data_IF_076686953958
#
_entry.id   IF_076686953958
#
_cell.length_a   1.000
_cell.length_b   1.000
_cell.length_c   1.000
_cell.angle_alpha   90.00
_cell.angle_beta   90.00
_cell.angle_gamma   90.00
#
_symmetry.space_group_name_H-M   'P 1'
#
loop_
_entity.id
_entity.type
_entity.pdbx_description
1 polymer ?
#
# COMPACT_ATOMS: atom_id res chain seq x y z
N UNK A 1 -4.22 29.87 -30.07
CA UNK A 1 -5.95 29.32 -29.77
C UNK A 1 -5.09 29.25 -28.24
N UNK A 2 -4.00 28.29 -27.97
CA UNK A 2 -4.11 27.69 -26.98
C UNK A 2 -3.39 28.57 -25.46
N UNK A 3 -2.24 29.75 -25.87
CA UNK A 3 -2.31 30.90 -25.28
C UNK A 3 -3.35 31.70 -24.66
N UNK A 4 -4.09 31.82 -25.43
CA UNK A 4 -5.62 32.62 -25.16
C UNK A 4 -6.32 31.12 -23.74
N UNK A 5 -6.14 30.42 -23.94
CA UNK A 5 -7.29 29.14 -23.21
C UNK A 5 -6.48 28.65 -21.80
N UNK A 6 -4.79 29.58 -21.74
CA UNK A 6 -4.01 29.48 -20.89
C UNK A 6 -4.21 30.75 -20.02
N UNK A 7 -4.28 31.62 -20.66
CA UNK A 7 -4.59 32.89 -20.05
C UNK A 7 -6.07 32.97 -19.21
N UNK A 8 -7.06 32.51 -20.03
CA UNK A 8 -8.40 32.18 -19.15
C UNK A 8 -8.55 31.33 -18.01
N UNK A 9 -7.90 30.09 -18.29
CA UNK A 9 -7.53 29.37 -16.91
C UNK A 9 -7.17 29.95 -15.77
N UNK A 10 -5.93 30.63 -16.14
CA UNK A 10 -5.24 31.27 -15.43
C UNK A 10 -5.86 32.33 -14.20
N UNK A 11 -6.97 33.18 -15.21
CA UNK A 11 -7.46 34.12 -14.43
C UNK A 11 -9.20 33.74 -13.54
N UNK A 12 -9.30 32.55 -14.26
CA UNK A 12 -10.59 31.88 -13.33
C UNK A 12 -9.85 30.81 -12.26
N UNK A 13 -8.93 30.74 -12.09
CA UNK A 13 -8.19 29.87 -11.38
C UNK A 13 -7.80 31.55 -10.06
N UNK A 14 -7.36 32.16 -10.16
CA UNK A 14 -7.22 33.60 -9.33
C UNK A 14 -8.28 34.05 -9.36
N UNK A 15 -9.43 34.03 -9.82
CA UNK A 15 -10.83 34.57 -9.52
C UNK A 15 -11.19 33.82 -8.39
N UNK A 16 -11.44 32.06 -8.35
CA UNK A 16 -11.65 31.20 -7.18
C UNK A 16 -10.72 31.03 -6.03
N UNK A 17 -9.33 31.63 -6.31
CA UNK A 17 -8.37 32.03 -5.06
C UNK A 17 -8.70 32.67 -4.13
N UNK A 18 -8.97 34.19 -4.79
CA UNK A 18 -9.26 35.45 -4.12
C UNK A 18 -11.10 34.94 -3.54
N UNK A 19 -11.78 34.23 -3.86
CA UNK A 19 -12.85 33.77 -3.07
C UNK A 19 -12.87 32.84 -1.92
N UNK A 20 -11.41 32.49 -1.82
CA UNK A 20 -10.85 31.36 -0.31
C UNK A 20 -10.68 30.09 -1.15
N UNK A 21 -11.61 30.01 -2.05
CA UNK A 21 -11.90 28.34 -2.89
C UNK A 21 -10.40 27.93 -3.69
N UNK A 22 -10.26 27.12 -3.25
CA UNK A 22 -9.08 25.81 -4.36
C UNK A 22 -9.54 24.53 -5.37
N UNK A 23 -9.45 25.04 -6.43
CA UNK A 23 -9.83 23.63 -7.02
C UNK A 23 -8.60 22.53 -7.52
N UNK A 24 -9.06 21.59 -6.82
CA UNK A 24 -8.20 20.30 -7.13
C UNK A 24 -8.92 19.39 -8.50
N UNK A 25 -7.79 19.37 -9.36
CA UNK A 25 -8.27 18.37 -10.33
C UNK A 25 -8.72 16.88 -9.55
N UNK A 26 -9.71 16.56 -9.29
CA UNK A 26 -9.84 15.29 -8.58
C UNK A 26 -9.60 13.99 -9.70
N UNK A 27 -9.11 13.06 -9.75
CA UNK A 27 -9.25 11.79 -10.66
C UNK A 27 -10.48 11.22 -11.50
N UNK A 28 -10.17 11.08 -13.05
CA UNK A 28 -11.86 11.05 -13.35
C UNK A 28 -12.66 9.84 -12.88
N UNK A 29 -13.70 10.18 -12.12
CA UNK A 29 -15.12 9.62 -12.15
C UNK A 29 -14.89 8.07 -13.18
N UNK A 30 -14.78 6.74 -12.03
CA UNK A 30 -14.91 5.61 -13.04
C UNK A 30 -16.05 5.72 -14.16
N UNK A 31 -15.41 5.91 -15.23
CA UNK A 31 -16.59 5.21 -16.61
C UNK A 31 -16.68 4.21 -16.50
N UNK A 32 -18.17 3.47 -16.63
CA UNK A 32 -18.76 1.81 -17.00
C UNK A 32 -17.92 1.70 -17.73
N UNK A 33 -17.19 2.53 -18.95
CA UNK A 33 -16.74 1.97 -19.55
C UNK A 33 -15.18 2.57 -20.09
N UNK A 34 -14.01 1.83 -18.75
CA UNK A 34 -13.08 2.54 -18.59
C UNK A 34 -11.93 1.05 -19.56
N UNK A 35 -11.29 2.10 -20.39
CA UNK A 35 -10.35 1.07 -21.97
C UNK A 35 -9.37 0.66 -20.98
N UNK A 36 -8.91 -0.35 -20.98
CA UNK A 36 -7.38 -0.59 -20.58
C UNK A 36 -6.14 -0.17 -21.28
N UNK A 37 -5.67 0.12 -20.67
CA UNK A 37 -4.43 1.09 -21.20
C UNK A 37 -2.86 0.46 -20.71
N UNK A 38 -1.74 1.00 -21.18
CA UNK A 38 -0.63 0.71 -20.42
C UNK A 38 0.01 1.59 -19.78
N UNK A 39 0.69 1.24 -18.93
CA UNK A 39 1.54 2.55 -17.93
C UNK A 39 2.78 1.22 -17.89
N UNK A 40 4.08 2.50 -18.05
CA UNK A 40 5.21 1.05 -18.26
C UNK A 40 6.08 1.73 -16.75
N UNK A 41 6.51 0.06 -15.43
CA UNK A 41 6.79 -0.15 -14.31
C UNK A 41 7.50 -1.29 -14.13
N UNK A 42 8.42 -0.78 -13.62
CA UNK A 42 9.44 -1.65 -13.46
C UNK A 42 10.00 -2.32 -14.84
N UNK A 43 10.32 -1.83 -16.22
CA UNK A 43 10.52 -1.60 -16.87
C UNK A 43 9.75 -3.01 -17.79
N UNK A 44 8.46 -2.98 -17.71
CA UNK A 44 7.17 -3.69 -18.09
C UNK A 44 6.48 -2.77 -18.74
N UNK A 45 5.81 -2.63 -19.79
CA UNK A 45 4.50 -2.36 -20.21
C UNK A 45 2.89 -3.08 -18.98
N UNK A 46 2.72 -2.51 -17.85
CA UNK A 46 1.49 -2.93 -17.30
C UNK A 46 0.00 -2.42 -17.79
N UNK A 47 -0.72 -3.24 -17.90
CA UNK A 47 -2.70 -3.14 -18.20
C UNK A 47 -3.11 -2.63 -16.58
N UNK A 48 -3.71 -1.91 -17.22
CA UNK A 48 -4.41 -0.71 -16.17
C UNK A 48 -5.40 0.09 -16.59
N UNK A 49 -6.83 -0.26 -16.03
CA UNK A 49 -8.00 0.53 -16.34
C UNK A 49 -7.85 1.76 -16.60
N UNK A 50 -8.36 2.63 -17.86
CA UNK A 50 -7.72 3.91 -17.65
C UNK A 50 -8.58 5.12 -16.91
N UNK A 51 -9.73 4.55 -15.80
CA UNK A 51 -10.67 5.17 -14.98
C UNK A 51 -9.72 4.76 -13.31
N UNK A 52 -8.52 4.18 -13.10
CA UNK A 52 -8.14 3.78 -12.38
C UNK A 52 -7.45 4.42 -11.66
N UNK A 53 -7.35 5.18 -10.78
CA UNK A 53 -7.00 6.51 -10.08
C UNK A 53 -5.16 6.31 -10.17
N UNK A 54 -4.65 5.18 -10.03
CA UNK A 54 -3.62 4.77 -10.24
C UNK A 54 -2.46 5.48 -11.66
N UNK A 55 -3.33 5.03 -12.46
CA UNK A 55 -3.07 6.23 -14.06
C UNK A 55 -2.80 7.29 -13.89
N UNK A 56 -3.45 8.36 -12.87
CA UNK A 56 -3.13 9.26 -12.83
C UNK A 56 -2.05 9.84 -11.25
N UNK A 57 -1.99 9.15 -10.48
CA UNK A 57 -1.33 8.46 -9.76
C UNK A 57 0.16 8.96 -9.92
N UNK A 58 0.65 7.68 -10.63
CA UNK A 58 1.76 7.62 -11.63
C UNK A 58 2.29 8.63 -12.36
N UNK A 59 1.45 9.24 -12.90
CA UNK A 59 1.80 10.64 -13.90
C UNK A 59 2.01 11.62 -13.09
N UNK A 60 1.87 11.93 -11.91
CA UNK A 60 1.73 12.86 -10.63
C UNK A 60 3.36 12.41 -9.65
N UNK A 61 3.53 11.30 -9.31
CA UNK A 61 4.18 10.87 -8.55
C UNK A 61 4.99 10.06 -9.83
N UNK A 62 5.74 9.79 -10.60
CA UNK A 62 6.57 8.68 -11.00
C UNK A 62 7.06 7.94 -9.62
N UNK A 63 7.84 8.36 -9.15
CA UNK A 63 8.60 7.60 -7.61
C UNK A 63 7.59 6.71 -6.83
N UNK A 64 6.14 6.51 -7.08
CA UNK A 64 5.14 6.14 -6.40
C UNK A 64 5.72 4.90 -5.81
N UNK A 65 5.83 4.01 -4.62
CA UNK A 65 6.14 2.56 -4.42
C UNK A 65 7.36 1.90 -4.92
N UNK A 66 8.42 3.26 -5.42
CA UNK A 66 9.75 3.16 -5.87
C UNK A 66 10.54 2.84 -3.97
N UNK A 67 10.00 3.02 -2.94
CA UNK A 67 10.62 2.62 -1.98
C UNK A 67 10.92 1.34 -1.56
N UNK A 68 9.28 0.28 -2.11
CA UNK A 68 9.22 -0.96 -2.00
C UNK A 68 10.09 -1.72 -2.68
N UNK A 69 10.28 -1.37 -3.64
CA UNK A 69 11.51 -2.11 -5.29
C UNK A 69 12.78 -1.78 -4.35
N UNK A 70 13.44 -0.75 -3.89
CA UNK A 70 14.44 -0.64 -3.01
C UNK A 70 14.73 -1.14 -2.23
N UNK A 71 13.64 -1.58 -1.26
CA UNK A 71 13.57 -2.80 0.07
C UNK A 71 13.49 -4.20 -0.32
N UNK A 72 12.74 -4.33 -1.90
CA UNK A 72 13.03 -5.52 -2.39
C UNK A 72 15.02 -5.55 -3.26
N UNK A 73 15.49 -4.99 -3.42
CA UNK A 73 16.47 -5.28 -3.90
C UNK A 73 17.54 -5.11 -2.84
N UNK A 74 17.48 -4.45 -1.61
CA UNK A 74 17.90 -4.94 -0.52
C UNK A 74 17.99 -5.72 0.28
N UNK A 75 16.93 -6.67 0.19
CA UNK A 75 16.33 -7.34 1.25
C UNK A 75 17.16 -8.94 0.35
N UNK A 76 17.20 -8.90 -1.31
CA UNK A 76 17.70 -9.50 -1.91
C UNK A 76 19.50 -9.90 -1.54
N UNK A 77 19.60 -8.54 -1.62
CA UNK A 77 21.23 -9.05 -1.49
C UNK A 77 21.52 -9.27 0.14
N UNK A 78 20.83 -9.34 0.74
CA UNK A 78 21.26 -9.97 2.33
C UNK A 78 20.20 -11.25 2.03
N UNK A 79 19.04 -11.34 1.74
CA UNK A 79 18.40 -12.40 1.65
C UNK A 79 17.99 -13.38 0.43
N UNK A 80 19.04 -13.74 -0.44
CA UNK A 80 18.95 -14.26 -1.59
C UNK A 80 17.77 -15.32 -2.04
N UNK A 81 17.04 -15.85 -0.82
CA UNK A 81 16.08 -16.91 -0.95
C UNK A 81 15.01 -16.38 -0.66
N UNK A 82 15.21 -15.21 -0.22
CA UNK A 82 13.54 -14.34 0.73
C UNK A 82 12.90 -14.78 0.10
N UNK A 83 11.43 -14.66 0.04
CA UNK A 83 10.19 -14.45 -0.07
C UNK A 83 9.43 -13.25 -0.01
N UNK A 84 8.87 -12.04 -1.13
CA UNK A 84 8.39 -11.13 -0.68
C UNK A 84 6.83 -11.28 -1.20
N UNK A 85 6.26 -10.58 -0.07
CA UNK A 85 4.53 -10.96 0.11
C UNK A 85 4.03 -9.22 -0.09
N UNK A 86 2.84 -9.35 -1.24
CA UNK A 86 2.45 -7.86 -1.58
C UNK A 86 0.78 -8.42 -1.33
N UNK A 87 0.09 -7.62 -0.21
CA UNK A 87 -1.26 -7.81 -0.12
C UNK A 87 -2.31 -6.40 -0.38
N UNK A 88 -3.09 -6.49 -1.29
CA UNK A 88 -3.82 -5.42 -1.73
C UNK A 88 -2.68 -5.08 -2.98
N UNK A 89 -2.21 -6.29 -4.12
CA UNK A 89 -1.51 -6.24 -5.36
C UNK A 89 -2.38 -5.75 -6.55
N UNK A 90 -4.00 -5.29 -6.35
CA UNK A 90 -4.34 -4.65 -7.12
C UNK A 90 -4.27 -5.34 -8.68
N UNK A 91 -3.42 -4.19 -9.72
CA UNK A 91 -2.93 -4.66 -11.03
C UNK A 91 -2.36 -5.02 -10.20
N UNK A 92 -1.68 -5.38 -10.14
CA UNK A 92 0.18 -5.93 -10.01
C UNK A 92 0.92 -4.77 -10.62
N UNK A 93 1.21 -3.34 -9.97
CA UNK A 93 1.88 -2.53 -10.29
C UNK A 93 2.92 -2.36 -9.01
N UNK A 94 2.53 -2.43 -7.56
CA UNK A 94 3.83 -3.07 -7.04
C UNK A 94 4.67 -4.46 -7.60
N UNK A 95 3.94 -5.23 -7.73
CA UNK A 95 4.75 -6.57 -8.48
C UNK A 95 5.93 -6.02 -9.55
N UNK A 96 5.26 -5.31 -10.47
CA UNK A 96 6.18 -4.45 -11.44
C UNK A 96 7.72 -4.04 -11.10
N UNK A 97 6.84 -3.27 -10.06
CA UNK A 97 8.31 -2.46 -9.47
C UNK A 97 9.05 -3.18 -8.59
N UNK A 98 8.63 -3.75 -8.13
CA UNK A 98 9.54 -4.98 -7.04
C UNK A 98 10.79 -5.99 -8.25
N UNK A 99 9.61 -6.61 -9.30
CA UNK A 99 10.61 -7.11 -9.84
C UNK A 99 11.21 -6.45 -11.04
N UNK A 100 11.17 -5.35 -10.93
CA UNK A 100 12.38 -4.31 -11.58
C UNK A 100 13.68 -4.00 -11.12
N UNK A 101 13.22 -4.44 -9.47
CA UNK A 101 14.16 -4.29 -8.69
C UNK A 101 15.15 -5.37 -8.02
N UNK A 102 14.42 -6.60 -7.74
CA UNK A 102 14.76 -7.73 -7.81
C UNK A 102 14.23 -9.19 -8.22
N UNK A 103 14.47 -10.38 -8.22
CA UNK A 103 14.35 -11.70 -8.83
C UNK A 103 13.31 -12.44 -7.76
N UNK A 104 13.21 -11.53 -6.68
CA UNK A 104 12.68 -12.83 -5.68
C UNK A 104 11.48 -13.12 -6.02
N UNK A 105 11.00 -14.93 -5.48
CA UNK A 105 9.45 -15.08 -5.55
C UNK A 105 8.54 -14.47 -4.92
N UNK A 106 7.57 -14.12 -5.31
CA UNK A 106 6.53 -13.30 -4.82
C UNK A 106 4.81 -13.44 -4.85
N UNK A 107 4.32 -13.13 -3.54
CA UNK A 107 3.13 -13.99 -3.50
C UNK A 107 2.07 -12.42 -3.52
N UNK A 108 1.66 -12.60 -4.11
CA UNK A 108 0.29 -11.24 -4.46
C UNK A 108 -1.36 -11.64 -4.21
N UNK A 109 -1.60 -11.04 -3.08
CA UNK A 109 -3.23 -11.34 -2.77
C UNK A 109 -4.30 -10.17 -3.02
N UNK A 110 -5.25 -10.22 -4.30
CA UNK A 110 -6.01 -9.27 -4.13
C UNK A 110 -7.36 -10.02 -3.72
N UNK A 111 -8.49 -8.82 -3.39
CA UNK A 111 -9.58 -9.81 -3.62
C UNK A 111 -10.41 -8.89 -4.29
N UNK A 112 -10.65 -8.19 -4.75
CA UNK A 112 -11.52 -7.41 -6.03
C UNK A 112 -11.20 -8.04 -7.41
N UNK A 113 -12.25 -8.91 -8.01
CA UNK A 113 -12.05 -9.65 -8.74
C UNK A 113 -11.66 -8.83 -10.34
N UNK A 114 -12.10 -7.72 -10.87
CA UNK A 114 -12.16 -6.51 -11.61
C UNK A 114 -10.04 -6.75 -11.63
N UNK A 115 -9.55 -6.28 -10.43
CA UNK A 115 -8.53 -5.78 -9.82
C UNK A 115 -7.30 -6.92 -9.94
N UNK A 116 -7.78 -8.16 -9.99
CA UNK A 116 -7.29 -9.35 -10.12
C UNK A 116 -7.30 -9.93 -11.41
N UNK A 117 -8.19 -10.03 -12.08
CA UNK A 117 -8.53 -10.35 -13.38
C UNK A 117 -7.15 -9.48 -14.19
N UNK A 118 -6.99 -8.44 -13.57
CA UNK A 118 -5.87 -7.40 -14.42
C UNK A 118 -4.43 -8.03 -14.00
N UNK A 119 -4.17 -8.08 -12.52
CA UNK A 119 -3.37 -8.68 -11.99
C UNK A 119 -2.48 -10.19 -12.58
N UNK A 120 -4.11 -11.02 -13.24
CA UNK A 120 -3.20 -12.52 -13.51
C UNK A 120 -2.81 -12.03 -14.80
N UNK A 121 -2.85 -10.95 -15.08
CA UNK A 121 -2.48 -10.72 -17.12
C UNK A 121 -0.97 -10.05 -16.48
N UNK A 122 -0.80 -9.03 -16.43
CA UNK A 122 0.26 -8.49 -15.77
C UNK A 122 1.39 -9.43 -15.28
N UNK A 123 0.99 -10.27 -14.09
CA UNK A 123 1.90 -11.49 -13.40
C UNK A 123 2.58 -12.26 -14.98
N UNK A 124 1.79 -12.55 -15.81
CA UNK A 124 2.31 -13.48 -16.64
C UNK A 124 3.86 -12.62 -17.23
N UNK A 125 4.32 -11.47 -16.98
CA UNK A 125 5.11 -11.00 -17.50
C UNK A 125 6.57 -11.44 -16.80
N UNK A 126 6.49 -11.78 -15.42
CA UNK A 126 7.39 -12.18 -14.64
C UNK A 126 7.85 -13.68 -14.36
N UNK A 127 8.23 -14.36 -13.64
CA UNK A 127 8.44 -15.42 -13.27
C UNK A 127 8.78 -15.56 -11.48
N UNK A 128 8.51 -16.38 -11.28
CA UNK A 128 8.11 -16.92 -9.61
C UNK A 128 6.51 -16.13 -8.97
N UNK A 129 5.93 -15.92 -9.62
CA UNK A 129 5.11 -15.06 -8.80
C UNK A 129 3.51 -16.07 -8.51
N UNK A 130 3.22 -16.22 -7.44
CA UNK A 130 2.06 -17.10 -6.92
C UNK A 130 1.00 -15.91 -6.42
N UNK A 131 -0.29 -16.13 -7.15
CA UNK A 131 -1.80 -15.35 -7.21
C UNK A 131 -2.81 -16.00 -6.49
N UNK A 132 -3.33 -15.28 -5.42
CA UNK A 132 -4.18 -15.34 -4.99
C UNK A 132 -5.48 -14.63 -4.65
N UNK A 133 -7.07 -14.94 -5.15
CA UNK A 133 -8.05 -14.08 -5.20
C UNK A 133 -8.77 -14.49 -3.85
N UNK A 134 -8.26 -13.34 -2.76
CA UNK A 134 -8.70 -13.85 -1.43
C UNK A 134 -9.10 -12.45 -0.70
N UNK A 135 -9.55 -12.20 -0.08
CA UNK A 135 -9.43 -11.13 1.41
C UNK A 135 -9.24 -12.16 2.64
N UNK A 136 -8.45 -11.03 3.39
CA UNK A 136 -7.43 -11.25 4.73
C UNK A 136 -7.57 -10.46 5.93
N UNK A 137 -7.54 -11.25 6.93
CA UNK A 137 -8.15 -10.53 8.23
C UNK A 137 -6.99 -11.32 9.28
N UNK A 138 -7.23 -10.68 10.40
CA UNK A 138 -6.52 -11.65 12.03
C UNK A 138 -7.07 -13.14 11.56
N UNK A 139 -8.19 -13.37 11.17
CA UNK A 139 -8.89 -14.74 11.52
C UNK A 139 -9.43 -15.20 10.43
N UNK A 140 -9.33 -16.59 9.79
CA UNK A 140 -10.11 -17.26 8.95
C UNK A 140 -11.67 -17.01 9.04
N UNK A 141 -12.50 -17.26 8.42
CA UNK A 141 -13.71 -16.88 8.67
C UNK A 141 -15.01 -15.91 7.51
N UNK A 142 -16.27 -16.71 7.60
CA UNK A 142 -16.71 -15.49 6.69
C UNK A 142 -17.59 -14.06 7.64
N UNK A 143 -17.45 -13.06 6.83
CA UNK A 143 -18.24 -12.45 7.60
C UNK A 143 -18.68 -11.27 6.75
N UNK A 144 -20.31 -10.56 7.38
CA UNK A 144 -21.12 -10.07 6.84
C UNK A 144 -19.85 -8.71 6.39
N UNK A 145 -19.52 -7.87 5.69
CA UNK A 145 -19.26 -6.78 5.30
C UNK A 145 -19.83 -5.72 4.21
N UNK A 146 -19.92 -4.36 4.90
CA UNK A 146 -20.29 -2.96 3.84
C UNK A 146 -19.34 -3.47 2.98
N UNK A 147 -19.54 -3.37 1.72
CA UNK A 147 -18.40 -2.53 0.68
C UNK A 147 -18.79 -1.76 0.15
N UNK A 148 -17.79 -0.26 0.32
CA UNK A 148 -18.51 0.55 -0.25
C UNK A 148 -17.01 0.82 -1.60
N UNK A 149 -17.28 0.98 -2.55
CA UNK A 149 -16.74 0.99 -3.69
C UNK A 149 -16.52 2.18 -3.87
N UNK A 150 -15.66 3.27 -3.99
CA UNK A 150 -15.37 4.90 -4.54
C UNK A 150 -14.19 4.72 -5.72
N UNK A 151 -14.56 4.51 -7.21
CA UNK A 151 -14.07 3.85 -8.03
C UNK A 151 -13.42 2.38 -8.23
N UNK A 152 -12.26 2.62 -7.80
CA UNK A 152 -11.61 1.78 -8.27
C UNK A 152 -11.11 0.91 -6.58
N UNK A 153 -11.07 1.79 -5.81
CA UNK A 153 -10.41 1.20 -4.22
C UNK A 153 -12.02 0.80 -3.41
N UNK A 154 -11.50 -0.72 -2.97
CA UNK A 154 -12.78 -0.84 -2.27
C UNK A 154 -12.54 -0.72 -1.03
N UNK A 155 -13.27 0.11 0.05
CA UNK A 155 -13.17 -0.12 1.74
C UNK A 155 -14.03 -0.87 2.04
N UNK A 156 -13.67 -1.90 3.43
CA UNK A 156 -14.31 -2.86 3.64
C UNK A 156 -14.68 -2.08 5.05
N UNK A 157 -16.12 -2.25 5.50
CA UNK A 157 -16.69 -1.86 6.53
C UNK A 157 -17.40 -2.76 7.38
N UNK A 158 -17.35 -3.06 8.44
CA UNK A 158 -18.60 -3.97 9.32
C UNK A 158 -20.11 -3.43 8.84
N UNK A 159 -20.57 -4.14 8.62
CA UNK A 159 -22.27 -3.93 7.97
C UNK A 159 -22.91 -3.82 9.57
N UNK A 160 -23.64 -2.29 9.57
CA UNK A 160 -24.34 -2.12 10.77
C UNK A 160 -25.78 -2.70 10.91
N UNK A 161 -26.20 -2.87 11.57
CA UNK A 161 -27.48 -2.85 11.50
C UNK A 161 -28.57 -2.79 11.08
N UNK A 162 -28.78 -3.35 9.85
CA UNK A 162 -30.22 -2.94 8.72
C UNK A 162 -29.32 -2.74 7.52
N UNK A 163 -27.54 -2.26 7.08
CA UNK A 163 -27.40 -2.68 6.28
C UNK A 163 -27.54 -4.02 5.11
N UNK A 164 -27.53 -4.10 4.03
CA UNK A 164 -27.18 -5.06 3.20
C UNK A 164 -25.58 -5.08 3.03
N UNK A 165 -25.21 -5.92 3.85
CA UNK A 165 -23.49 -6.56 3.81
C UNK A 165 -23.62 -7.88 2.80
N UNK A 166 -22.48 -8.11 1.76
CA UNK A 166 -21.93 -8.51 1.20
C UNK A 166 -21.03 -9.46 2.03
N UNK A 167 -21.54 -11.44 2.13
CA UNK A 167 -20.79 -12.41 2.90
C UNK A 167 -19.80 -12.58 2.02
N UNK A 168 -18.33 -12.03 2.85
CA UNK A 168 -17.16 -12.24 2.26
C UNK A 168 -16.30 -13.44 3.04
N UNK A 169 -15.68 -14.24 2.14
CA UNK A 169 -14.61 -15.22 2.96
C UNK A 169 -13.05 -14.61 3.29
N UNK A 170 -12.70 -14.87 4.28
CA UNK A 170 -11.65 -14.12 4.64
C UNK A 170 -10.83 -15.66 5.12
N UNK A 171 -9.29 -15.27 5.04
CA UNK A 171 -8.13 -15.78 5.50
C UNK A 171 -7.16 -15.58 6.31
N UNK A 172 -5.77 -15.86 7.06
CA UNK A 172 -5.06 -15.25 7.40
C UNK A 172 -4.29 -15.38 6.49
N UNK A 173 -2.97 -14.25 6.93
CA UNK A 173 -1.79 -14.43 5.65
C UNK A 173 -0.48 -15.84 5.87
N UNK A 174 -0.48 -16.00 7.61
CA UNK A 174 0.19 -16.90 7.95
C UNK A 174 -0.20 -18.20 7.34
N UNK A 175 -1.69 -18.92 6.94
CA UNK A 175 -2.26 -19.96 6.56
C UNK A 175 -1.86 -19.83 4.81
N UNK A 176 -2.35 -18.50 4.59
CA UNK A 176 -1.85 -18.40 2.81
C UNK A 176 -0.74 -19.01 2.54
N UNK A 177 0.47 -18.40 3.26
CA UNK A 177 1.86 -18.92 3.16
C UNK A 177 2.18 -20.14 3.32
N UNK A 178 1.76 -20.57 4.21
CA UNK A 178 2.11 -22.06 4.46
C UNK A 178 1.53 -22.77 3.58
N UNK A 179 0.75 -22.94 2.81
CA UNK A 179 0.32 -23.10 2.20
C UNK A 179 0.36 -23.28 0.54
N UNK A 180 1.67 -22.24 0.20
CA UNK A 180 1.91 -21.96 -0.84
C UNK A 180 3.63 -22.56 -0.74
N UNK A 181 4.38 -22.45 0.39
CA UNK A 181 5.56 -23.27 0.41
C UNK A 181 5.71 -23.01 2.16
N UNK A 182 5.52 -23.65 3.26
CA UNK A 182 5.56 -24.19 4.33
C UNK A 182 6.89 -23.82 4.84
N UNK A 183 8.16 -23.47 3.81
CA UNK A 183 9.65 -23.27 4.10
C UNK A 183 9.55 -22.34 3.61
N UNK A 184 9.11 -21.47 2.99
CA UNK A 184 9.27 -19.82 3.01
C UNK A 184 9.60 -19.22 3.96
N UNK A 185 10.58 -18.01 3.64
CA UNK A 185 11.46 -17.09 4.93
C UNK A 185 10.92 -15.88 4.31
N UNK A 186 9.67 -15.30 4.56
CA UNK A 186 9.10 -14.00 3.81
C UNK A 186 10.16 -13.04 4.93
N UNK A 187 10.66 -12.03 3.83
CA UNK A 187 11.36 -11.09 4.30
C UNK A 187 11.17 -9.34 4.06
N UNK A 188 10.14 -9.59 3.41
CA UNK A 188 9.35 -8.15 2.58
C UNK A 188 8.01 -8.67 2.64
N UNK A 189 7.20 -7.62 3.29
CA UNK A 189 5.50 -7.89 3.50
C UNK A 189 4.74 -6.76 3.48
N UNK A 190 4.34 -6.38 2.64
CA UNK A 190 3.56 -5.14 1.94
C UNK A 190 1.96 -5.38 2.61
N UNK A 191 1.78 -4.28 3.02
CA UNK A 191 0.03 -4.69 3.18
C UNK A 191 -0.53 -3.31 3.12
N UNK A 192 -1.76 -3.05 1.93
CA UNK A 192 -2.15 -1.79 1.61
C UNK A 192 -3.17 -2.36 0.97
N UNK A 193 -4.39 -2.43 1.60
CA UNK A 193 -5.82 -2.99 1.63
C UNK A 193 -6.96 -1.58 1.94
N UNK A 194 -6.71 -0.60 1.74
CA UNK A 194 -7.79 0.49 2.31
C UNK A 194 -8.38 0.25 3.92
N UNK A 195 -7.03 -0.14 4.90
CA UNK A 195 -7.88 -0.30 5.87
C UNK A 195 -7.98 -1.49 6.95
N UNK A 196 -7.46 -2.61 6.34
CA UNK A 196 -7.63 -3.94 6.99
C UNK A 196 -6.23 -4.35 7.44
N UNK A 197 -5.09 -3.23 6.90
CA UNK A 197 -4.08 -3.36 7.10
C UNK A 197 -3.30 -3.95 8.56
N UNK A 198 -3.76 -3.48 9.42
CA UNK A 198 -3.99 -3.99 11.04
C UNK A 198 -4.17 -5.06 11.46
N UNK A 199 -5.23 -5.13 10.82
CA UNK A 199 -6.14 -6.64 10.80
C UNK A 199 -5.47 -7.72 10.20
N UNK A 200 -4.80 -7.44 9.22
CA UNK A 200 -4.44 -8.56 8.25
C UNK A 200 -2.65 -9.20 8.89
N UNK A 201 -2.06 -7.73 9.30
CA UNK A 201 -0.56 -7.96 10.21
C UNK A 201 -0.62 -8.73 11.38
N UNK A 202 -2.19 -8.53 11.94
CA UNK A 202 -2.14 -9.56 13.10
C UNK A 202 -2.48 -10.75 12.52
N UNK A 203 -3.06 -11.12 11.58
CA UNK A 203 -3.15 -12.23 11.05
C UNK A 203 -1.66 -12.95 10.12
N UNK A 204 -0.92 -12.08 10.29
CA UNK A 204 0.61 -12.45 9.55
C UNK A 204 1.57 -12.87 11.11
N UNK A 205 0.64 -13.79 12.47
CA UNK A 205 1.75 -13.27 13.73
C UNK A 205 3.13 -14.06 13.95
N UNK A 206 2.86 -15.70 12.93
CA UNK A 206 3.66 -16.21 12.45
C UNK A 206 4.84 -16.03 11.67
N UNK A 207 4.30 -15.12 10.72
CA UNK A 207 5.67 -14.48 9.65
C UNK A 207 6.82 -13.81 10.47
N UNK A 208 5.55 -12.65 11.33
CA UNK A 208 6.69 -11.59 11.56
C UNK A 208 7.38 -11.83 13.19
N UNK A 209 7.11 -12.87 13.56
CA UNK A 209 7.80 -13.76 14.90
C UNK A 209 8.82 -14.77 13.89
N UNK A 210 8.84 -15.16 13.28
CA UNK A 210 9.42 -16.11 12.99
C UNK A 210 10.78 -15.62 11.47
N UNK A 211 9.58 -15.29 10.89
CA UNK A 211 10.90 -14.45 9.46
C UNK A 211 11.12 -12.81 10.01
N UNK A 212 10.69 -12.32 10.48
CA UNK A 212 10.71 -11.00 10.81
C UNK A 212 11.36 -9.79 9.68
N UNK A 213 10.25 -10.07 8.64
CA UNK A 213 10.46 -9.03 7.28
C UNK A 213 10.24 -7.51 7.81
N UNK A 214 10.62 -7.01 6.57
CA UNK A 214 10.69 -5.55 6.80
C UNK A 214 9.08 -5.35 6.38
N UNK A 215 8.27 -4.32 6.86
CA UNK A 215 7.10 -4.76 6.62
C UNK A 215 6.31 -3.12 5.63
N UNK A 216 5.70 -3.32 5.33
CA UNK A 216 5.40 -1.74 4.51
C UNK A 216 3.90 -2.10 4.66
N UNK A 217 3.45 -0.96 5.35
CA UNK A 217 1.79 -0.66 5.22
C UNK A 217 1.54 0.90 5.09
N UNK A 218 0.30 0.85 4.68
CA UNK A 218 -0.71 2.20 4.33
C UNK A 218 -1.17 2.46 6.12
N UNK A 219 -1.03 3.80 6.48
CA UNK A 219 -1.45 4.60 7.58
C UNK A 219 -2.55 5.53 6.96
N UNK A 220 -3.94 5.23 6.80
CA UNK A 220 -4.93 5.84 6.73
C UNK A 220 -5.36 6.26 7.97
N UNK A 221 -6.14 6.84 8.72
CA UNK A 221 -6.88 7.57 9.34
C UNK A 221 -8.40 7.38 9.22
N UNK A 222 -8.77 7.51 7.92
CA UNK A 222 -10.25 7.78 7.15
C UNK A 222 -10.47 6.37 7.15
N UNK A 223 -9.40 5.36 6.78
CA UNK A 223 -9.83 4.01 6.49
C UNK A 223 -9.79 3.21 7.81
N UNK A 224 -9.24 3.78 8.41
CA UNK A 224 -8.83 3.10 9.79
C UNK A 224 -9.78 3.07 11.14
N UNK A 225 -10.18 4.90 11.49
CA UNK A 225 -11.71 5.10 12.34
C UNK A 225 -12.90 4.12 11.65
N UNK A 226 -13.23 3.96 11.24
CA UNK A 226 -14.52 3.33 10.90
C UNK A 226 -14.23 1.57 11.20
N UNK A 227 -13.33 1.27 11.24
CA UNK A 227 -13.03 -0.13 11.92
C UNK A 227 -13.02 -0.25 13.18
N UNK A 228 -12.62 0.77 14.04
CA UNK A 228 -12.48 0.73 15.47
C UNK A 228 -11.34 -0.16 15.87
N UNK A 229 -10.32 0.34 14.94
CA UNK A 229 -9.01 -0.30 15.44
C UNK A 229 -8.09 0.40 15.75
N UNK A 230 -7.22 -0.03 16.99
CA UNK A 230 -6.35 1.04 17.81
C UNK A 230 -4.89 0.70 17.18
N UNK A 231 -4.77 2.32 16.57
CA UNK A 231 -3.25 2.70 15.99
C UNK A 231 -2.32 2.25 17.09
N UNK A 232 -2.42 2.92 18.66
CA UNK A 232 -1.59 3.23 19.31
C UNK A 232 -1.29 1.66 20.35
N UNK A 233 -2.75 0.39 20.05
CA UNK A 233 -2.08 -1.04 20.67
C UNK A 233 -1.67 -1.39 19.47
N UNK A 234 -1.66 -1.02 18.00
CA UNK A 234 -0.81 -1.39 17.26
C UNK A 234 0.14 -1.37 17.18
N UNK A 235 0.82 -0.02 17.46
CA UNK A 235 2.04 0.21 17.62
C UNK A 235 2.81 -0.25 18.73
N UNK A 236 1.94 -0.29 19.78
CA UNK A 236 2.34 -1.52 20.87
C UNK A 236 2.70 -2.83 20.66
N UNK A 237 2.16 -3.49 19.47
CA UNK A 237 2.18 -4.93 19.06
C UNK A 237 3.32 -4.99 18.04
N UNK A 238 3.76 -4.19 17.15
CA UNK A 238 4.82 -4.08 16.64
C UNK A 238 5.95 -3.68 17.95
N UNK A 239 6.40 -3.09 18.41
CA UNK A 239 7.41 -2.84 19.66
C UNK A 239 7.57 -4.32 20.51
N UNK A 240 6.31 -4.99 20.58
CA UNK A 240 6.67 -5.98 21.64
C UNK A 240 7.00 -7.66 20.36
N UNK A 241 6.84 -7.42 19.42
CA UNK A 241 7.65 -8.35 18.39
C UNK A 241 8.67 -7.99 17.88
N UNK A 242 9.76 -7.11 18.51
CA UNK A 242 11.13 -6.61 17.68
C UNK A 242 11.37 -5.35 17.16
N UNK A 243 9.96 -4.81 16.14
CA UNK A 243 9.96 -3.78 15.56
C UNK A 243 10.60 -2.58 16.36
N UNK A 244 11.10 -1.93 15.95
CA UNK A 244 11.76 -1.14 16.60
C UNK A 244 12.34 0.38 16.08
N UNK A 245 12.38 0.43 14.27
CA UNK A 245 12.16 1.74 13.73
C UNK A 245 11.34 1.57 12.81
N UNK A 246 10.77 2.76 12.13
CA UNK A 246 9.80 3.28 11.47
C UNK A 246 10.37 4.26 10.47
N UNK A 247 10.00 4.24 9.35
CA UNK A 247 10.32 5.52 8.19
C UNK A 247 8.93 5.64 7.92
N UNK A 248 8.72 7.02 7.86
CA UNK A 248 7.61 7.11 6.84
C UNK A 248 7.49 8.66 5.90
N UNK A 249 6.66 8.10 5.16
CA UNK A 249 7.13 8.61 3.77
C UNK A 249 5.13 9.29 3.80
N UNK A 250 5.28 10.49 2.26
CA UNK A 250 4.30 10.95 2.01
C UNK A 250 3.38 9.77 1.15
N UNK A 251 2.13 9.89 0.80
CA UNK A 251 1.54 9.99 -0.45
C UNK A 251 2.32 9.87 -2.05
N UNK A 252 3.16 10.61 -1.82
CA UNK A 252 4.01 10.93 -3.30
C UNK A 252 5.38 10.52 -3.08
N UNK A 253 5.46 8.91 -1.99
CA UNK A 253 6.72 8.37 -1.82
C UNK A 253 8.07 9.27 -1.43
N UNK A 254 7.85 10.63 -0.53
CA UNK A 254 8.76 11.84 -0.05
C UNK A 254 9.10 10.89 1.18
N UNK A 255 10.14 10.79 1.89
CA UNK A 255 10.80 10.69 3.52
C UNK A 255 10.30 12.08 4.15
N UNK A 256 9.13 11.72 4.88
CA UNK A 256 9.28 12.70 5.98
C UNK A 256 10.24 12.34 7.50
N UNK A 257 10.03 11.46 8.10
CA UNK A 257 10.70 11.36 9.33
C UNK A 257 11.19 9.63 9.20
N UNK A 258 12.03 9.32 10.00
CA UNK A 258 12.54 7.98 10.78
C UNK A 258 12.54 8.11 12.25
N UNK A 259 11.25 7.37 12.84
CA UNK A 259 11.07 7.28 14.55
C UNK A 259 12.02 6.26 14.97
N UNK A 260 12.10 5.65 16.04
CA UNK A 260 11.91 5.00 16.48
C UNK A 260 11.28 4.33 17.74
N UNK A 261 11.60 3.35 18.55
CA UNK A 261 9.85 2.84 19.42
C UNK A 261 10.28 3.33 20.76
N UNK A 262 10.68 4.30 20.42
CA UNK A 262 10.63 5.52 22.29
C UNK A 262 10.13 6.61 22.02
N UNK A 263 9.27 7.09 20.39
CA UNK A 263 8.97 8.36 19.93
C UNK A 263 7.18 7.47 19.58
N UNK A 264 6.46 6.81 20.02
CA UNK A 264 4.96 6.62 20.01
C UNK A 264 3.90 7.82 19.83
N UNK A 265 4.58 8.95 20.93
CA UNK A 265 4.27 10.27 21.10
C UNK A 265 4.08 11.22 19.71
N UNK A 266 5.20 10.96 19.06
CA UNK A 266 5.41 11.25 18.06
C UNK A 266 4.87 10.53 16.72
N UNK A 267 4.87 9.53 16.64
CA UNK A 267 3.91 8.48 15.87
C UNK A 267 2.13 8.78 15.90
N UNK A 268 1.92 9.16 17.58
CA UNK A 268 0.53 9.11 17.07
C UNK A 268 0.02 10.75 16.46
N UNK A 269 0.92 11.65 16.83
CA UNK A 269 0.69 13.17 16.77
C UNK A 269 0.74 13.29 15.30
N UNK A 270 1.72 12.55 14.09
CA UNK A 270 1.59 12.58 12.69
C UNK A 270 0.31 11.33 12.30
N UNK A 271 0.01 10.86 12.95
CA UNK A 271 -2.12 10.04 13.37
C UNK A 271 -2.69 10.88 12.99
N UNK A 272 -2.73 11.57 14.10
CA UNK A 272 -3.81 12.85 14.41
C UNK A 272 -4.05 14.03 13.12
N UNK A 273 -2.65 14.11 12.64
CA UNK A 273 -2.55 14.65 12.10
C UNK A 273 -3.00 15.00 10.13
N UNK A 274 -2.91 13.30 10.04
CA UNK A 274 -3.22 13.02 8.83
C UNK A 274 -4.95 13.14 8.89
N UNK A 275 -5.30 13.67 7.52
CA UNK A 275 -6.79 13.21 7.57
C UNK A 275 -6.93 14.02 5.93
N UNK A 276 -8.24 13.77 5.63
CA UNK A 276 -8.86 14.39 4.63
C UNK A 276 -8.91 15.86 4.31
N UNK A 277 -8.02 16.53 2.72
CA UNK A 277 -7.90 17.80 2.73
C UNK A 277 -6.56 18.42 3.37
N UNK A 278 -5.86 17.65 4.58
CA UNK A 278 -4.17 18.36 4.62
C UNK A 278 -3.61 17.70 3.26
N UNK A 279 -2.49 18.40 3.32
CA UNK A 279 -1.55 18.18 2.52
C UNK A 279 -0.57 16.70 2.78
N UNK A 280 -1.04 16.16 3.71
CA UNK A 280 -0.77 14.54 4.13
C UNK A 280 -2.37 14.41 4.87
N UNK A 281 -2.35 13.08 3.97
CA UNK A 281 -3.78 12.65 4.39
C UNK A 281 -3.98 10.93 4.59
N UNK A 282 -2.15 10.53 4.15
CA UNK A 282 -1.94 8.82 4.87
C UNK A 282 -0.32 9.34 4.76
N UNK A 283 0.17 8.24 5.27
CA UNK A 283 1.20 7.59 5.29
C UNK A 283 1.58 6.38 4.91
N UNK A 284 2.50 5.99 4.03
CA UNK A 284 3.19 4.95 3.97
C UNK A 284 4.33 4.71 4.53
N UNK A 285 4.20 3.44 5.58
CA UNK A 285 4.89 3.26 6.61
C UNK A 285 5.84 2.03 6.05
N UNK A 286 7.11 2.43 6.58
CA UNK A 286 8.33 0.94 6.54
C UNK A 286 8.93 0.66 7.79
N UNK A 287 9.01 -0.70 8.44
CA UNK A 287 8.97 -0.81 9.50
C UNK A 287 10.00 -1.94 9.83
N UNK A 288 11.04 -2.11 10.78
CA UNK A 288 11.90 -2.89 10.94
C UNK A 288 12.19 -3.41 12.16
N UNK A 289 12.58 -4.87 12.10
CA UNK A 289 12.80 -5.87 13.21
C UNK A 289 14.34 -5.18 14.03
N UNK A 290 14.18 -5.22 14.91
CA UNK A 290 15.23 -4.29 15.82
C UNK A 290 17.22 -5.45 15.28
N UNK A 291 16.97 -6.54 15.05
CA UNK A 291 17.79 -7.49 14.27
C UNK A 291 17.95 -6.69 12.84
N UNK A 292 17.62 -6.31 12.38
CA UNK A 292 17.53 -5.64 10.97
C UNK A 292 18.07 -4.09 10.71
N UNK A 293 18.96 -3.30 11.96
CA UNK A 293 19.01 -2.28 11.91
C UNK A 293 20.41 -1.98 10.48
N UNK A 294 21.11 -2.89 10.44
CA UNK A 294 21.95 -1.67 9.04
C UNK A 294 20.96 -1.93 7.63
N UNK A 295 20.17 -3.00 7.64
CA UNK A 295 19.16 -2.83 6.74
C UNK A 295 18.35 -1.65 6.51
N UNK A 296 17.72 -1.00 8.05
CA UNK A 296 17.05 0.39 8.12
C UNK A 296 18.23 1.32 7.57
N UNK A 297 19.15 1.69 8.26
CA UNK A 297 20.44 2.44 7.53
C UNK A 297 20.63 3.02 6.36
N UNK A 298 21.06 1.70 5.46
CA UNK A 298 20.63 1.31 4.21
C UNK A 298 19.76 2.30 3.05
N UNK A 299 18.93 1.61 3.73
CA UNK A 299 17.52 2.07 3.59
C UNK A 299 17.18 3.44 3.88
N UNK A 300 17.18 4.28 4.84
CA UNK A 300 17.17 5.56 5.07
C UNK A 300 18.03 6.26 4.37
N UNK A 301 20.16 5.73 4.59
CA UNK A 301 20.35 6.76 3.45
C UNK A 301 19.79 6.81 2.17
N UNK A 302 19.46 5.46 1.76
CA UNK A 302 19.04 5.80 0.06
C UNK A 302 17.82 6.85 0.18
N UNK A 303 16.95 6.54 0.66
CA UNK A 303 15.66 7.85 1.01
C UNK A 303 16.52 9.17 0.64
N UNK A 304 17.21 9.38 1.54
CA UNK A 304 17.86 10.62 1.83
C UNK A 304 18.64 11.33 0.82
N UNK A 305 18.75 10.75 0.27
CA UNK A 305 19.95 10.55 -1.21
C UNK A 305 18.75 11.19 -2.27
N UNK A 306 17.64 10.94 -2.50
CA UNK A 306 16.76 10.71 -3.06
C UNK A 306 16.21 12.29 -2.91
N UNK A 307 16.11 12.60 -1.92
CA UNK A 307 15.58 14.24 -1.72
C UNK A 307 16.82 15.61 -2.41
N UNK A 308 18.16 15.20 -3.07
CA UNK A 308 18.62 16.14 -3.37
C UNK A 308 18.42 15.70 -4.64
#
# INVERSE_FOLDING_TARGET
MQQVIQSLKLRVLNLIRYFGYAIHKLPPRPQKTSRVVSVTLGGKSIKIHSGNPLCFHYQKYPNHNDSVGILAALVQGRFPKAWVVDVGANVGDTLAIIKGHASLPVICVEGDAICYDLLQQNARLFDNVHLFRTFLSNQPGTMQIATQKDGWNMTLSQAGPGHSGRTLQFETLDRLVQGVNPSAVVKLLKVDTEGYDLRILRGASSILMRNQPVITFELNRENLEPLGDSVGDFFDYLINLGYHHFILHDAGGRLICALDQHEKSVFMDLYQYSNLGQPIYYYDISVFHKTDKELFEEFLSAQRTKRN
#
